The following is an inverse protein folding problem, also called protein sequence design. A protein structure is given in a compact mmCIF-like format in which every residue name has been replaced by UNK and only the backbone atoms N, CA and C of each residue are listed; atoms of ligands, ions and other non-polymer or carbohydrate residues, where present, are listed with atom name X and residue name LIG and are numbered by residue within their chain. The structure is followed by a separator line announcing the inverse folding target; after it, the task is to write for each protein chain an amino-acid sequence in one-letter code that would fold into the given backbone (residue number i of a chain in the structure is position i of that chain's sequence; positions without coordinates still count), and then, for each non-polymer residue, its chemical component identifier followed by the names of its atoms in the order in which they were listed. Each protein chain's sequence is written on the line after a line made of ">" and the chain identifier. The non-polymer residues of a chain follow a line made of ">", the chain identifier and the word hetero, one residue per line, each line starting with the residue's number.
data_IF_203716145315
#
_entry.id   IF_203716145315
#
_cell.length_a   1.000
_cell.length_b   1.000
_cell.length_c   1.000
_cell.angle_alpha   90.00
_cell.angle_beta   90.00
_cell.angle_gamma   90.00
#
_symmetry.space_group_name_H-M   'P 1'
#
loop_
_entity.id
_entity.type
_entity.pdbx_description
1 polymer ?
#
# COMPACT_ATOMS: atom_id res chain seq x y z
N UNK A 1 -8.68 -14.51 -0.80
CA UNK A 1 -8.85 -14.17 0.64
C UNK A 1 -8.75 -12.38 0.00
N UNK A 2 -7.79 -12.27 0.18
CA UNK A 2 -7.56 -10.49 0.69
C UNK A 2 -8.19 -9.97 -0.68
N UNK A 3 -8.51 -10.24 -2.08
CA UNK A 3 -9.62 -9.52 -2.96
C UNK A 3 -10.76 -9.21 -2.37
N UNK A 4 -11.52 -10.02 -1.57
CA UNK A 4 -12.98 -10.36 -0.55
C UNK A 4 -13.30 -9.19 0.28
N UNK A 5 -11.59 -8.34 0.69
CA UNK A 5 -11.97 -7.17 1.45
C UNK A 5 -11.91 -5.78 0.57
N UNK A 6 -11.47 -5.94 -0.94
CA UNK A 6 -11.44 -4.93 -1.67
C UNK A 6 -12.60 -3.74 -1.65
N UNK A 7 -13.45 -3.81 -1.11
CA UNK A 7 -15.14 -3.31 -1.21
C UNK A 7 -15.26 -2.79 0.55
N UNK A 8 -14.49 -3.47 1.33
CA UNK A 8 -14.87 -3.26 2.82
C UNK A 8 -14.51 -1.53 3.52
N UNK A 9 -13.58 -0.87 2.99
CA UNK A 9 -13.06 0.47 2.94
C UNK A 9 -12.00 -0.17 3.75
N UNK A 10 -11.40 -0.79 4.04
CA UNK A 10 -9.82 -0.99 4.35
C UNK A 10 -9.04 -0.74 3.11
N UNK A 11 -8.02 0.38 4.28
CA UNK A 11 -6.67 0.34 2.96
C UNK A 11 -5.93 -1.13 3.05
N UNK A 12 -5.40 -0.95 1.76
CA UNK A 12 -4.82 -2.75 1.36
C UNK A 12 -3.14 -2.24 0.80
N UNK A 13 -2.22 -2.39 2.01
CA UNK A 13 -0.92 -2.26 1.70
C UNK A 13 -0.44 -3.85 1.22
N UNK A 14 0.50 -3.62 -0.16
CA UNK A 14 0.73 -5.21 -0.06
C UNK A 14 2.59 -4.91 -0.39
N UNK A 15 3.08 -6.48 -0.24
CA UNK A 15 4.55 -6.68 0.48
C UNK A 15 4.85 -7.68 -0.30
N UNK A 16 5.71 -7.53 -1.06
CA UNK A 16 6.43 -8.64 -2.32
C UNK A 16 7.84 -9.86 -1.16
N UNK A 17 8.07 -8.95 0.03
CA UNK A 17 9.11 -10.21 0.84
C UNK A 17 9.18 -10.17 2.23
N UNK A 18 9.94 -10.81 2.69
CA UNK A 18 10.12 -10.65 4.19
C UNK A 18 10.56 -9.22 4.79
N UNK A 19 11.43 -8.80 3.98
CA UNK A 19 11.98 -7.52 4.55
C UNK A 19 11.20 -6.39 3.85
N UNK A 20 10.12 -6.52 3.22
CA UNK A 20 8.89 -5.54 2.92
C UNK A 20 8.39 -5.47 4.08
N UNK A 21 7.87 -6.96 4.42
CA UNK A 21 6.62 -6.86 5.60
C UNK A 21 7.43 -6.18 6.80
N UNK A 22 8.50 -6.21 7.21
CA UNK A 22 9.18 -5.56 8.49
C UNK A 22 9.29 -4.38 8.09
N UNK A 23 9.21 -3.79 7.05
CA UNK A 23 9.75 -1.90 6.78
C UNK A 23 8.12 -1.43 6.38
N UNK A 24 7.26 -2.32 6.10
CA UNK A 24 6.24 -1.34 5.36
C UNK A 24 4.90 -1.89 6.80
N UNK A 25 4.93 -3.09 7.51
CA UNK A 25 4.21 -2.89 8.92
C UNK A 25 4.05 -1.62 9.59
N UNK A 26 4.77 -0.90 10.03
CA UNK A 26 4.91 0.56 10.32
C UNK A 26 4.34 1.66 9.75
N UNK A 27 4.70 1.52 8.43
CA UNK A 27 3.69 2.56 7.36
C UNK A 27 2.41 2.46 7.70
N UNK A 28 1.88 1.08 7.57
CA UNK A 28 0.44 0.59 7.61
C UNK A 28 -0.28 0.98 8.79
N UNK A 29 0.45 0.58 9.77
CA UNK A 29 0.48 1.37 11.65
C UNK A 29 0.37 2.45 11.50
N UNK A 30 1.15 3.39 11.56
CA UNK A 30 1.11 4.86 11.52
C UNK A 30 -0.16 5.63 10.18
N UNK A 31 0.03 5.19 9.48
CA UNK A 31 -0.71 5.75 8.25
C UNK A 31 -2.54 5.55 8.92
N UNK A 32 -2.49 3.93 9.77
CA UNK A 32 -4.28 3.61 10.30
C UNK A 32 -4.18 4.67 11.46
N UNK A 33 -3.55 5.06 12.32
CA UNK A 33 -3.68 5.91 13.30
C UNK A 33 -4.12 7.29 12.53
N UNK A 34 -2.64 8.12 12.02
CA UNK A 34 -3.25 9.44 11.08
C UNK A 34 -4.47 9.26 10.23
N UNK A 35 -4.30 8.46 9.33
CA UNK A 35 -5.43 8.84 8.36
C UNK A 35 -7.01 8.09 9.13
N UNK A 36 -6.80 7.71 10.38
CA UNK A 36 -8.28 7.11 10.74
C UNK A 36 -8.56 5.77 10.16
N UNK A 37 -8.04 5.06 8.89
CA UNK A 37 -9.00 4.40 8.30
C UNK A 37 -8.04 2.74 8.77
N UNK A 38 -8.84 2.19 8.66
CA UNK A 38 -8.07 0.73 8.92
C UNK A 38 -7.08 -0.02 8.18
N UNK A 39 -5.89 -0.64 8.28
CA UNK A 39 -5.07 -1.27 7.23
C UNK A 39 -5.36 -2.80 7.06
N UNK A 40 -5.43 -2.80 5.99
CA UNK A 40 -5.21 -4.77 5.62
C UNK A 40 -3.72 -4.49 4.94
N UNK A 41 -2.62 -5.05 5.79
CA UNK A 41 -1.18 -4.86 5.49
C UNK A 41 -1.44 -6.76 4.85
N UNK A 42 -0.92 -7.19 3.75
CA UNK A 42 -0.78 -8.69 3.46
C UNK A 42 0.37 -8.65 2.09
N UNK A 43 1.11 -10.33 2.45
CA UNK A 43 1.72 -10.29 1.60
C UNK A 43 1.33 -12.04 1.03
N UNK A 44 2.06 -12.99 0.33
CA UNK A 44 1.75 -14.13 0.09
C UNK A 44 1.91 -15.12 1.01
N UNK A 45 0.92 -16.01 1.50
CA UNK A 45 0.86 -17.24 1.95
C UNK A 45 1.68 -17.89 0.82
N UNK A 46 2.64 -18.97 1.97
CA UNK A 46 3.69 -20.24 1.49
C UNK A 46 4.72 -19.72 0.81
N UNK A 47 4.51 -18.18 -0.04
CA UNK A 47 5.94 -17.72 -0.30
C UNK A 47 6.54 -17.01 0.83
N UNK A 48 6.25 -15.51 0.78
CA UNK A 48 6.90 -14.92 2.19
C UNK A 48 6.32 -15.97 3.43
N UNK A 49 5.25 -15.77 3.93
CA UNK A 49 4.78 -16.32 4.79
C UNK A 49 5.91 -17.63 5.45
N UNK A 50 6.25 -18.22 4.83
CA UNK A 50 7.28 -19.46 5.14
C UNK A 50 8.79 -19.10 4.62
N UNK A 51 8.79 -18.31 4.27
CA UNK A 51 10.30 -17.92 3.78
C UNK A 51 10.92 -17.80 5.37
N UNK A 52 12.50 -18.80 5.29
CA UNK A 52 13.41 -17.67 6.17
C UNK A 52 14.69 -17.25 5.25
N UNK A 53 14.44 -16.13 5.74
CA UNK A 53 15.60 -14.94 5.37
C UNK A 53 16.05 -14.14 6.39
N UNK A 54 17.48 -13.71 6.09
CA UNK A 54 17.80 -12.87 7.08
C UNK A 54 17.66 -11.20 6.96
N UNK A 55 17.00 -10.74 7.82
CA UNK A 55 16.04 -9.01 7.77
C UNK A 55 17.03 -7.85 8.35
N UNK A 56 17.27 -7.17 8.51
CA UNK A 56 17.72 -5.94 9.03
C UNK A 56 16.11 -5.71 10.00
N UNK A 57 16.30 -5.92 10.82
CA UNK A 57 15.10 -5.05 12.50
C UNK A 57 15.45 -3.54 12.38
N UNK A 58 14.10 -3.32 12.83
CA UNK A 58 13.86 -1.79 13.53
C UNK A 58 14.65 -1.85 14.47
N UNK A 59 15.58 -0.71 15.14
CA UNK A 59 15.15 0.00 16.34
C UNK A 59 13.90 0.72 16.90
N UNK A 60 13.85 0.53 18.47
CA UNK A 60 12.38 0.92 19.10
C UNK A 60 12.60 2.35 18.63
N UNK A 61 13.94 3.03 19.33
CA UNK A 61 14.09 4.67 19.32
C UNK A 61 13.60 5.12 17.69
N UNK A 62 13.89 4.61 16.47
CA UNK A 62 13.49 4.56 15.19
C UNK A 62 12.29 4.96 14.94
N UNK A 63 11.76 3.70 15.30
CA UNK A 63 9.97 3.34 15.71
C UNK A 63 9.39 4.62 16.21
N UNK A 64 9.56 4.94 17.26
CA UNK A 64 9.39 6.15 18.17
C UNK A 64 9.35 7.36 17.89
N UNK A 65 10.60 7.56 16.93
CA UNK A 65 10.69 9.01 16.17
C UNK A 65 10.06 8.88 15.18
N UNK A 66 9.38 8.02 14.75
CA UNK A 66 8.34 8.76 13.37
C UNK A 66 7.15 8.84 13.84
N UNK A 67 6.73 7.92 15.00
CA UNK A 67 5.75 8.29 15.68
C UNK A 67 5.07 9.84 15.81
N UNK A 68 3.58 10.02 15.19
CA UNK A 68 3.02 11.50 15.51
C UNK A 68 2.40 11.25 16.34
N UNK A 69 2.93 11.89 17.95
CA UNK A 69 2.12 12.22 18.98
C UNK A 69 0.84 12.81 19.08
N UNK A 70 0.99 13.69 18.41
CA UNK A 70 -0.40 14.40 18.22
C UNK A 70 -1.48 13.54 17.23
N UNK A 71 -1.02 12.87 16.26
CA UNK A 71 -2.52 11.67 15.47
C UNK A 71 -2.32 10.81 16.46
N UNK A 72 -1.46 10.17 17.49
CA UNK A 72 -2.00 9.35 18.33
C UNK A 72 -2.93 9.55 19.34
N UNK A 73 -2.72 10.83 19.97
CA UNK A 73 -3.61 11.68 20.91
C UNK A 73 -4.61 11.86 20.17
N UNK A 74 -4.71 12.45 18.82
CA UNK A 74 -6.57 12.64 18.20
C UNK A 74 -7.23 11.17 17.70
N UNK A 75 -6.48 10.49 17.75
CA UNK A 75 -6.92 9.13 17.43
C UNK A 75 -7.81 8.71 19.21
N UNK A 76 -6.85 8.77 20.23
CA UNK A 76 -7.61 8.83 21.61
C UNK A 76 -8.24 9.37 21.68
N UNK A 77 -8.33 10.47 22.05
CA UNK A 77 -9.83 11.32 21.99
C UNK A 77 -10.54 10.99 21.20
N UNK A 78 -10.92 10.55 20.15
CA UNK A 78 -11.74 10.24 18.94
C UNK A 78 -12.11 8.74 20.09
N UNK A 79 -11.86 7.90 20.32
CA UNK A 79 -12.21 6.66 21.10
C UNK A 79 -13.96 7.31 22.17
N UNK A 80 -14.53 6.28 22.20
CA UNK A 80 -15.49 6.12 23.30
C UNK A 80 -15.10 6.17 24.25
N UNK A 81 -15.82 7.63 25.21
CA UNK A 81 -15.50 7.79 26.62
C UNK A 81 -16.37 8.36 27.13
N UNK A 82 -17.14 7.40 28.54
CA UNK A 82 -18.42 7.59 29.48
C UNK A 82 -18.36 8.98 30.03
N UNK A 83 -17.22 9.84 29.95
CA UNK A 83 -17.41 11.04 30.22
C UNK A 83 -17.70 12.06 29.73
N UNK A 84 -17.56 11.77 28.35
CA UNK A 84 -17.88 12.23 26.99
C UNK A 84 -18.92 11.62 26.21
N UNK A 85 -19.93 11.07 26.64
CA UNK A 85 -20.54 10.13 25.91
C UNK A 85 -20.88 10.32 24.69
N UNK A 86 -20.46 9.92 23.35
CA UNK A 86 -20.93 9.95 22.44
C UNK A 86 -21.32 8.61 21.29
N UNK A 87 -22.58 8.94 20.79
CA UNK A 87 -23.15 7.52 19.94
C UNK A 87 -22.70 7.28 18.77
N UNK A 88 -21.83 6.60 18.40
CA UNK A 88 -21.32 5.78 17.20
C UNK A 88 -21.98 4.80 16.58
N UNK A 89 -22.52 4.49 15.06
CA UNK A 89 -22.67 3.00 14.71
C UNK A 89 -24.45 3.28 15.04
N UNK A 90 -25.27 3.85 14.50
CA UNK A 90 -27.21 3.55 14.66
C UNK A 90 -27.51 3.65 13.10
N UNK A 91 -28.56 3.11 13.47
CA UNK A 91 -29.20 3.13 11.99
C UNK A 91 -29.76 4.32 10.97
N UNK A 92 -29.30 4.06 9.88
CA UNK A 92 -29.23 4.97 9.26
C UNK A 92 -29.86 5.54 7.94
N UNK A 93 -30.81 5.95 7.40
CA UNK A 93 -32.43 6.10 6.73
C UNK A 93 -31.59 6.44 5.39
N UNK A 94 -32.26 6.15 4.53
CA UNK A 94 -31.96 6.72 2.96
C UNK A 94 -32.17 8.36 3.10
N UNK A 95 -32.21 9.06 4.11
CA UNK A 95 -32.12 10.87 4.13
C UNK A 95 -30.94 10.81 4.43
N UNK A 96 -29.80 10.13 5.45
CA UNK A 96 -28.95 10.50 5.80
C UNK A 96 -27.76 9.51 5.53
N UNK A 97 -28.13 8.39 4.92
CA UNK A 97 -26.53 7.63 4.94
C UNK A 97 -25.72 8.20 3.38
N UNK A 98 -26.64 8.52 2.69
CA UNK A 98 -25.96 8.75 1.09
C UNK A 98 -25.06 9.71 2.19
N UNK A 99 -24.79 10.81 2.14
CA UNK A 99 -23.92 12.40 3.02
C UNK A 99 -23.32 11.60 3.91
N UNK A 100 -23.63 10.51 4.47
CA UNK A 100 -22.29 9.85 5.53
C UNK A 100 -20.76 9.40 4.55
N UNK A 101 -21.66 8.48 3.87
CA UNK A 101 -20.68 7.68 3.18
C UNK A 101 -19.98 8.60 2.27
N UNK A 102 -20.72 9.72 1.42
CA UNK A 102 -19.93 10.42 0.65
C UNK A 102 -18.86 11.62 1.42
N UNK A 103 -19.34 11.84 2.90
CA UNK A 103 -18.42 12.74 3.56
C UNK A 103 -17.32 11.67 4.10
N UNK A 104 -17.07 10.29 3.50
CA UNK A 104 -15.58 9.52 3.99
C UNK A 104 -14.53 9.49 2.47
N UNK A 105 -15.27 10.41 1.61
CA UNK A 105 -14.41 10.62 0.29
C UNK A 105 -13.07 11.06 0.49
N UNK A 106 -12.79 12.54 1.48
CA UNK A 106 -11.94 12.88 1.61
C UNK A 106 -10.63 12.31 2.58
N UNK A 107 -11.47 11.44 3.64
CA UNK A 107 -10.20 10.75 4.49
C UNK A 107 -9.71 10.06 3.16
N UNK A 108 -10.41 9.03 2.28
CA UNK A 108 -9.53 8.18 1.04
C UNK A 108 -8.83 9.04 0.33
N UNK A 109 -9.13 10.27 0.23
CA UNK A 109 -8.51 11.32 -1.26
C UNK A 109 -7.23 11.87 -0.20
N UNK A 110 -7.30 12.08 0.55
CA UNK A 110 -5.66 12.26 1.62
C UNK A 110 -4.88 11.17 1.95
N UNK A 111 -5.10 9.72 2.16
CA UNK A 111 -5.10 8.74 2.30
C UNK A 111 -3.48 8.41 1.91
N UNK A 112 -3.67 8.31 0.52
CA UNK A 112 -2.21 8.01 -0.37
C UNK A 112 -0.99 8.84 -0.01
N UNK A 113 -1.32 10.83 0.33
CA UNK A 113 -0.40 11.53 0.74
C UNK A 113 0.44 10.54 2.32
N UNK A 114 -0.40 10.42 3.12
CA UNK A 114 -0.19 10.13 4.55
C UNK A 114 0.80 8.63 4.62
N UNK A 115 0.50 7.81 3.62
CA UNK A 115 1.29 6.46 3.26
C UNK A 115 2.81 7.51 2.65
N UNK A 116 2.64 7.70 1.68
CA UNK A 116 3.66 8.66 1.03
C UNK A 116 4.86 9.04 1.96
N UNK A 117 4.04 9.82 2.90
CA UNK A 117 4.76 10.87 3.84
C UNK A 117 5.77 9.41 4.67
N UNK A 118 5.10 8.75 5.29
CA UNK A 118 5.48 7.90 6.06
C UNK A 118 6.39 6.70 5.57
N UNK A 119 6.43 5.95 3.86
CA UNK A 119 7.18 5.67 3.07
C UNK A 119 8.16 6.77 3.36
N UNK A 120 8.32 8.09 2.71
CA UNK A 120 9.25 8.47 2.96
C UNK A 120 10.58 8.76 3.94
N UNK A 121 9.76 8.65 5.36
CA UNK A 121 10.64 8.68 6.70
C UNK A 121 11.08 7.42 6.69
N UNK A 122 10.49 6.23 6.24
CA UNK A 122 11.50 4.78 6.46
C UNK A 122 12.62 4.75 5.33
N UNK A 123 12.17 5.09 3.98
CA UNK A 123 13.64 5.60 2.91
C UNK A 123 14.71 6.48 3.44
N UNK A 124 14.43 7.10 4.26
CA UNK A 124 15.43 8.26 4.45
C UNK A 124 16.52 7.50 5.50
N UNK A 125 15.57 6.57 6.28
CA UNK A 125 16.27 6.01 7.63
C UNK A 125 16.88 4.68 7.20
N UNK A 126 16.67 4.04 5.92
CA UNK A 126 16.94 2.70 5.57
C UNK A 126 17.84 2.50 4.22
N UNK A 127 17.43 3.83 3.71
CA UNK A 127 17.99 4.06 2.19
C UNK A 127 17.63 3.34 1.21
N UNK A 128 15.99 2.95 1.43
CA UNK A 128 15.24 2.57 0.67
C UNK A 128 14.46 3.29 -0.60
N UNK A 129 13.47 3.17 -1.09
CA UNK A 129 13.35 3.81 -2.56
C UNK A 129 11.48 3.55 -2.45
N UNK A 130 10.95 3.26 -1.35
CA UNK A 130 9.66 2.75 -0.93
C UNK A 130 8.74 3.71 -1.40
N UNK A 131 7.47 3.40 -2.68
CA UNK A 131 6.43 4.40 -2.98
C UNK A 131 5.38 3.58 -3.18
N UNK A 132 3.81 4.21 -3.73
CA UNK A 132 2.77 3.80 -3.61
C UNK A 132 3.08 2.75 -4.82
N UNK A 133 3.39 2.97 -5.68
CA UNK A 133 3.71 2.61 -6.66
C UNK A 133 5.41 2.51 -6.98
N UNK A 134 6.45 1.58 -7.37
CA UNK A 134 7.43 1.51 -7.84
C UNK A 134 7.81 1.12 -9.19
N UNK A 135 8.05 1.91 -10.00
CA UNK A 135 8.79 1.10 -11.36
C UNK A 135 10.23 0.29 -11.44
N UNK A 136 10.22 -0.28 -11.72
CA UNK A 136 11.60 -0.83 -12.15
C UNK A 136 11.99 -1.65 -14.12
N UNK A 137 12.72 -1.38 -14.23
CA UNK A 137 13.47 -1.98 -15.47
C UNK A 137 13.72 -0.74 -16.78
N UNK A 138 13.76 -0.52 -17.81
CA UNK A 138 14.37 -0.11 -18.70
C UNK A 138 13.39 1.75 -18.91
N UNK A 139 14.43 2.81 -18.49
CA UNK A 139 13.62 3.99 -18.32
C UNK A 139 12.55 4.61 -19.76
N UNK A 140 13.07 3.70 -20.47
CA UNK A 140 12.50 3.83 -22.25
C UNK A 140 11.72 2.64 -22.22
N UNK A 141 10.91 2.00 -21.64
CA UNK A 141 10.17 0.92 -21.77
C UNK A 141 9.19 0.59 -22.88
N UNK A 142 8.91 0.02 -23.84
CA UNK A 142 7.51 0.02 -24.42
C UNK A 142 6.14 -0.75 -23.85
N UNK A 143 6.68 -1.66 -23.44
CA UNK A 143 6.11 -2.85 -22.47
C UNK A 143 6.17 -2.62 -21.15
N UNK A 144 5.07 -2.77 -20.12
CA UNK A 144 5.41 -2.45 -19.21
C UNK A 144 4.11 -3.87 -18.15
N UNK A 145 4.84 -4.58 -17.30
CA UNK A 145 3.95 -5.48 -16.35
C UNK A 145 3.27 -4.83 -14.86
N UNK A 146 2.25 -4.96 -14.86
CA UNK A 146 1.99 -4.33 -13.29
C UNK A 146 1.71 -5.98 -12.41
N UNK A 147 2.06 -5.52 -11.42
CA UNK A 147 1.91 -6.77 -10.21
C UNK A 147 1.83 -5.94 -8.94
N UNK A 148 1.51 -6.87 -7.80
CA UNK A 148 2.04 -7.27 -6.49
C UNK A 148 2.04 -8.56 -6.16
N UNK A 149 2.68 -8.15 -5.00
CA UNK A 149 3.26 -9.35 -4.05
C UNK A 149 4.60 -9.76 -4.34
N UNK A 150 4.96 -11.07 -3.95
CA UNK A 150 6.20 -11.96 -4.04
C UNK A 150 6.64 -12.52 -5.72
N UNK A 151 5.47 -11.74 -6.77
CA UNK A 151 5.59 -12.11 -7.63
C UNK A 151 6.71 -10.85 -8.69
N UNK A 152 6.63 -9.98 -7.85
CA UNK A 152 7.53 -8.91 -8.13
C UNK A 152 8.89 -9.01 -8.38
N UNK A 153 9.19 -9.56 -7.37
CA UNK A 153 10.75 -10.33 -7.06
C UNK A 153 11.17 -11.38 -8.63
N UNK A 154 10.45 -11.85 -8.62
CA UNK A 154 11.02 -12.57 -9.86
C UNK A 154 10.71 -11.94 -11.39
N UNK A 155 9.74 -11.09 -11.25
CA UNK A 155 9.78 -10.37 -12.77
C UNK A 155 10.74 -9.33 -12.48
N UNK A 156 11.26 -8.99 -11.72
CA UNK A 156 12.53 -7.88 -11.80
C UNK A 156 14.16 -8.75 -12.33
N UNK A 157 14.14 -10.05 -11.83
CA UNK A 157 15.18 -11.07 -12.71
C UNK A 157 14.58 -11.16 -14.05
N UNK A 158 13.26 -11.72 -14.36
CA UNK A 158 12.97 -11.44 -15.92
C UNK A 158 13.04 -10.10 -16.63
N UNK A 159 12.75 -9.07 -16.21
CA UNK A 159 13.02 -7.55 -16.64
C UNK A 159 14.16 -7.38 -16.82
N UNK A 160 15.56 -7.76 -16.53
CA UNK A 160 16.52 -8.19 -16.37
C UNK A 160 17.14 -8.31 -17.40
N UNK A 161 16.86 -10.03 -17.68
CA UNK A 161 17.32 -10.68 -18.56
C UNK A 161 16.95 -10.22 -19.96
N UNK A 162 15.65 -9.97 -19.81
CA UNK A 162 15.22 -9.26 -21.31
C UNK A 162 15.80 -8.35 -22.06
N UNK A 163 15.98 -7.18 -20.87
CA UNK A 163 16.32 -5.42 -21.04
C UNK A 163 17.87 -5.85 -21.51
N UNK A 164 18.71 -7.13 -20.63
CA UNK A 164 20.02 -7.68 -21.12
C UNK A 164 19.92 -8.00 -22.55
N UNK A 165 19.31 -8.39 -22.97
CA UNK A 165 18.58 -9.18 -24.37
C UNK A 165 18.18 -8.08 -25.83
N UNK A 166 18.15 -6.87 -24.99
CA UNK A 166 18.06 -5.65 -26.24
C UNK A 166 16.94 -5.83 -26.15
N UNK A 167 15.70 -6.00 -25.01
CA UNK A 167 14.13 -5.66 -25.11
C UNK A 167 13.94 -4.38 -23.79
N UNK A 168 13.01 -3.81 -23.87
CA UNK A 168 12.61 -2.54 -23.56
C UNK A 168 11.57 -2.55 -22.60
N UNK A 169 11.71 -3.25 -21.66
CA UNK A 169 10.36 -3.74 -20.79
C UNK A 169 10.36 -3.76 -18.93
N UNK A 170 9.75 -2.87 -18.30
CA UNK A 170 9.36 -2.42 -16.86
C UNK A 170 8.31 -3.19 -16.31
N UNK A 171 8.53 -3.04 -15.12
CA UNK A 171 7.43 -3.97 -14.02
C UNK A 171 7.18 -2.67 -13.40
N UNK A 172 5.82 -2.13 -12.95
CA UNK A 172 5.14 -1.13 -11.75
C UNK A 172 4.95 -2.07 -10.96
N UNK A 173 5.69 -2.54 -10.11
CA UNK A 173 5.41 -2.46 -8.84
C UNK A 173 3.77 -2.13 -6.94
N UNK A 174 3.18 -3.16 -7.16
CA UNK A 174 1.40 -1.76 -6.76
C UNK A 174 1.79 -2.21 -5.30
N UNK A 175 1.72 -0.85 -4.39
CA UNK A 175 1.88 -1.26 -2.60
C UNK A 175 0.80 -1.17 -2.42
N UNK A 176 0.18 0.37 -2.67
CA UNK A 176 -0.92 0.30 -1.73
C UNK A 176 -1.98 0.10 -3.19
N UNK A 177 -2.55 -0.46 -2.99
CA UNK A 177 -3.80 -1.10 -3.81
C UNK A 177 -5.27 -0.50 -3.31
N UNK A 178 -5.24 0.00 -1.96
CA UNK A 178 -6.68 0.70 -1.87
C UNK A 178 -6.17 1.63 -1.01
N UNK A 179 -6.48 2.88 -0.82
CA UNK A 179 -7.03 4.00 -2.54
C UNK A 179 -6.44 3.64 -3.34
N UNK A 180 -6.53 3.29 -4.54
CA UNK A 180 -5.45 3.41 -5.89
C UNK A 180 -5.78 4.68 -6.20
N UNK A 181 -4.67 5.35 -6.45
CA UNK A 181 -4.19 6.97 -6.60
C UNK A 181 -3.90 6.76 -8.21
N UNK A 182 -4.76 7.14 -8.81
CA UNK A 182 -4.66 7.02 -10.25
C UNK A 182 -3.12 7.95 -10.84
N UNK A 183 -2.81 9.24 -10.39
CA UNK A 183 -2.09 10.46 -10.27
C UNK A 183 -1.24 9.77 -9.94
N UNK A 184 -0.61 9.13 -8.95
CA UNK A 184 0.86 8.50 -8.38
C UNK A 184 1.46 6.92 -9.39
N UNK A 185 0.32 6.25 -9.97
CA UNK A 185 0.14 5.27 -10.48
C UNK A 185 0.89 5.39 -12.38
N UNK A 186 -0.11 6.67 -12.42
CA UNK A 186 0.12 7.47 -13.79
C UNK A 186 1.98 8.05 -13.96
N UNK A 187 1.82 8.68 -12.83
CA UNK A 187 3.44 9.13 -12.88
C UNK A 187 4.65 8.53 -12.66
N UNK A 188 4.37 7.24 -12.43
CA UNK A 188 5.59 5.95 -11.85
C UNK A 188 5.86 4.88 -13.98
N UNK A 189 4.86 5.62 -14.90
CA UNK A 189 5.07 4.99 -16.00
C UNK A 189 5.80 6.09 -16.97
N UNK A 190 6.63 5.27 -17.36
CA UNK A 190 7.10 5.50 -18.53
C UNK A 190 6.64 6.04 -19.63
N UNK A 191 6.63 7.39 -20.25
CA UNK A 191 5.89 8.07 -21.83
C UNK A 191 5.99 7.20 -22.66
N UNK A 192 6.97 6.32 -22.87
CA UNK A 192 7.19 5.49 -24.24
C UNK A 192 6.36 4.15 -24.04
N UNK A 193 5.47 3.73 -23.14
CA UNK A 193 4.65 2.70 -23.14
C UNK A 193 3.81 2.92 -24.06
N UNK A 194 3.39 1.69 -24.80
CA UNK A 194 2.45 1.21 -25.77
C UNK A 194 1.69 0.07 -25.31
N UNK A 195 2.23 -0.65 -24.68
CA UNK A 195 1.54 -1.95 -24.07
C UNK A 195 1.53 -1.90 -22.50
N UNK A 196 0.65 -2.73 -22.11
CA UNK A 196 0.44 -3.18 -20.31
C UNK A 196 -0.07 -4.19 -20.50
N UNK A 197 0.66 -5.23 -19.78
CA UNK A 197 -0.17 -6.40 -19.08
C UNK A 197 -0.12 -6.41 -17.52
N UNK A 198 -1.03 -6.59 -17.42
CA UNK A 198 -1.45 -6.80 -15.62
C UNK A 198 -1.56 -7.97 -15.52
N UNK A 199 -1.21 -8.61 -13.96
CA UNK A 199 -0.62 -9.90 -13.63
C UNK A 199 -1.65 -9.53 -12.25
N UNK A 200 -2.66 -10.90 -12.08
CA UNK A 200 -3.14 -11.36 -10.80
C UNK A 200 -2.86 -12.84 -10.72
N UNK A 201 -2.08 -12.87 -9.34
CA UNK A 201 -2.14 -14.41 -9.06
C UNK A 201 -3.15 -14.92 -8.60
N UNK A 202 -4.53 -14.16 -8.56
CA UNK A 202 -5.89 -14.58 -7.69
C UNK A 202 -6.43 -15.41 -9.23
N UNK A 203 -7.29 -16.23 -9.15
CA UNK A 203 -8.26 -16.46 -10.00
C UNK A 203 -9.55 -16.77 -9.21
N UNK A 204 -10.61 -16.26 -8.79
CA UNK A 204 -11.70 -16.68 -8.64
C UNK A 204 -12.59 -17.06 -9.41
N UNK A 205 -13.59 -17.68 -9.34
CA UNK A 205 -14.45 -18.22 -9.37
C UNK A 205 -15.78 -17.15 -10.35
N UNK A 206 -15.87 -17.25 -11.59
CA UNK A 206 -16.65 -16.42 -12.26
C UNK A 206 -15.79 -15.31 -12.40
N UNK A 207 -14.80 -14.96 -12.85
CA UNK A 207 -13.83 -14.09 -12.78
C UNK A 207 -12.98 -13.96 -13.98
#
# INVERSE_FOLDING_TARGET
>A
DVMACRQTGFAMLAEGNVQEVMDLAPVAHLSAIEGKVPFLNFFDGFRTSHEIQKVAVWDYDDLAEMCDMDAVQAFRDHSLNPEHPHSRGSHENGDIFFQHREACNSVYDELPAIVESYMNKINAKLGSDYGLFNYYGAPDADRVVICMGSFCDTLEEVIDYLNAHGEKVGLVKVRLYRPFSVKHFVDVLPETVKKIAVMDRTKEPGS
#
